data_IF_037941703545
#
_entry.id   IF_037941703545
#
_cell.length_a   1.000
_cell.length_b   1.000
_cell.length_c   1.000
_cell.angle_alpha   90.00
_cell.angle_beta   90.00
_cell.angle_gamma   90.00
#
_symmetry.space_group_name_H-M   'P 1'
#
loop_
_entity.id
_entity.type
_entity.pdbx_description
1 polymer ?
#
# COMPACT_ATOMS: atom_id res chain seq x y z
N UNK A 1 -52.32 19.18 3.47
CA UNK A 1 -51.10 19.27 2.41
C UNK A 1 -49.89 19.25 3.85
N UNK A 2 -48.41 19.11 3.43
CA UNK A 2 -47.27 19.02 3.90
C UNK A 2 -47.15 17.37 4.69
N UNK A 3 -47.12 16.70 4.29
CA UNK A 3 -46.68 14.84 4.06
C UNK A 3 -46.06 14.14 3.22
N UNK A 4 -46.06 14.79 1.95
CA UNK A 4 -45.51 14.01 0.96
C UNK A 4 -44.44 14.47 0.25
N UNK A 5 -43.74 15.41 0.81
CA UNK A 5 -42.67 16.15 -0.12
C UNK A 5 -41.38 15.86 0.75
N UNK A 6 -41.43 15.39 1.97
CA UNK A 6 -40.00 15.08 2.65
C UNK A 6 -39.18 14.14 2.50
N UNK A 7 -39.97 12.63 2.01
CA UNK A 7 -39.53 11.26 1.08
C UNK A 7 -39.17 11.79 0.13
N UNK A 8 -39.33 12.24 -0.60
CA UNK A 8 -38.70 12.70 -2.24
C UNK A 8 -37.35 14.17 -2.34
N UNK A 9 -36.91 14.56 -1.40
CA UNK A 9 -36.01 14.99 -0.60
C UNK A 9 -34.47 13.99 -0.24
N UNK A 10 -35.42 12.96 0.35
CA UNK A 10 -34.40 11.83 1.19
C UNK A 10 -33.68 11.03 -0.23
N UNK A 11 -34.56 10.80 -0.87
CA UNK A 11 -34.38 9.81 -2.16
C UNK A 11 -33.17 10.77 -3.01
N UNK A 12 -32.98 11.97 -3.31
CA UNK A 12 -31.86 12.37 -4.43
C UNK A 12 -30.85 12.53 -3.23
N UNK A 13 -30.96 13.18 -2.00
CA UNK A 13 -29.92 13.13 -1.61
C UNK A 13 -28.95 11.88 -1.38
N UNK A 14 -29.53 10.52 -1.46
CA UNK A 14 -28.93 9.25 -1.36
C UNK A 14 -28.44 8.99 -2.62
N UNK A 15 -28.71 9.50 -4.07
CA UNK A 15 -28.00 9.56 -5.14
C UNK A 15 -26.84 10.26 -5.34
N UNK A 16 -26.79 11.62 -4.71
CA UNK A 16 -25.45 12.50 -4.34
C UNK A 16 -24.39 12.07 -3.92
N UNK A 17 -24.58 11.28 -3.40
CA UNK A 17 -23.35 10.33 -2.28
C UNK A 17 -22.29 9.16 -3.18
N UNK A 18 -23.51 8.97 -3.91
CA UNK A 18 -22.23 7.57 -4.82
C UNK A 18 -21.32 8.17 -5.74
N UNK A 19 -21.15 9.69 -6.68
CA UNK A 19 -20.58 10.18 -7.36
C UNK A 19 -19.22 9.99 -7.35
N UNK A 20 -18.34 9.56 -5.59
CA UNK A 20 -16.79 9.91 -5.60
C UNK A 20 -16.45 8.11 -5.71
N UNK A 21 -17.33 7.34 -5.20
CA UNK A 21 -17.35 5.94 -5.26
C UNK A 21 -16.84 5.17 -6.79
N UNK A 22 -18.03 5.34 -7.68
CA UNK A 22 -18.29 5.22 -8.74
C UNK A 22 -17.30 5.33 -9.79
N UNK A 23 -17.04 7.09 -9.47
CA UNK A 23 -15.71 7.57 -10.54
C UNK A 23 -14.63 6.72 -10.27
N UNK A 24 -13.96 6.54 -8.54
CA UNK A 24 -13.38 5.89 -8.03
C UNK A 24 -12.98 4.07 -8.55
N UNK A 25 -14.24 3.51 -8.47
CA UNK A 25 -14.01 1.92 -9.11
C UNK A 25 -13.65 2.12 -10.49
N UNK A 26 -13.98 3.39 -11.31
CA UNK A 26 -13.91 3.54 -12.58
C UNK A 26 -12.52 3.45 -13.10
N UNK A 27 -11.96 4.14 -12.71
CA UNK A 27 -10.30 4.67 -12.44
C UNK A 27 -9.80 3.55 -12.37
N UNK A 28 -9.99 2.78 -11.13
CA UNK A 28 -9.44 1.19 -10.83
C UNK A 28 -9.31 0.20 -12.46
N UNK A 29 -10.39 -0.38 -12.65
CA UNK A 29 -10.97 -1.18 -13.88
C UNK A 29 -10.06 -0.66 -14.55
N UNK A 30 -10.31 0.67 -15.12
CA UNK A 30 -9.27 1.14 -16.09
C UNK A 30 -7.76 1.37 -15.86
N UNK A 31 -7.23 1.15 -14.99
CA UNK A 31 -6.25 0.89 -14.82
C UNK A 31 -5.32 -0.50 -14.68
N UNK A 32 -6.76 -1.52 -14.66
CA UNK A 32 -6.19 -2.85 -14.53
C UNK A 32 -6.36 -3.18 -15.95
N UNK A 33 -7.57 -3.02 -16.59
CA UNK A 33 -7.74 -3.20 -18.27
C UNK A 33 -6.93 -2.85 -19.02
N UNK A 34 -6.57 -1.62 -18.92
CA UNK A 34 -5.69 -1.06 -19.81
C UNK A 34 -4.38 -0.31 -19.68
N UNK A 35 -3.22 -0.74 -18.71
CA UNK A 35 -2.35 -0.40 -18.00
C UNK A 35 -1.19 0.27 -19.16
N UNK A 36 -0.83 1.34 -19.14
CA UNK A 36 0.30 1.67 -19.62
C UNK A 36 1.67 1.06 -19.71
N UNK A 37 1.99 0.62 -18.56
CA UNK A 37 3.79 0.25 -17.97
C UNK A 37 2.59 -1.28 -16.76
N UNK A 38 3.63 -1.88 -16.98
CA UNK A 38 3.27 -3.56 -15.93
C UNK A 38 4.85 -3.26 -15.94
N UNK A 39 4.49 -4.08 -14.62
CA UNK A 39 5.58 -4.92 -14.03
C UNK A 39 5.63 -5.82 -13.08
N UNK A 40 5.85 -7.04 -13.22
CA UNK A 40 5.73 -8.06 -12.38
C UNK A 40 6.85 -8.77 -11.89
N UNK A 41 7.38 -8.79 -10.20
CA UNK A 41 7.59 -9.43 -9.48
C UNK A 41 7.59 -10.98 -9.04
N UNK A 42 8.32 -11.88 -8.84
CA UNK A 42 8.33 -13.00 -8.41
C UNK A 42 8.81 -12.32 -6.73
N UNK A 43 8.06 -13.08 -5.77
CA UNK A 43 8.22 -12.60 -4.00
C UNK A 43 8.78 -14.25 -3.83
N UNK A 44 9.56 -14.05 -3.11
CA UNK A 44 9.64 -15.58 -2.29
C UNK A 44 10.11 -14.72 -0.74
N UNK A 45 9.35 -14.96 0.30
CA UNK A 45 9.75 -14.08 1.96
C UNK A 45 9.80 -15.61 2.69
N UNK A 46 10.80 -15.53 3.97
CA UNK A 46 10.38 -16.84 4.78
C UNK A 46 10.00 -16.37 5.69
N UNK A 47 8.55 -15.67 5.85
CA UNK A 47 7.60 -15.58 7.18
C UNK A 47 6.05 -16.15 7.19
N UNK A 48 5.78 -16.39 7.96
CA UNK A 48 4.03 -16.66 8.17
C UNK A 48 2.98 -16.18 7.49
N UNK A 49 1.96 -16.42 6.60
CA UNK A 49 1.18 -16.00 5.79
C UNK A 49 0.51 -14.41 7.06
N UNK A 50 0.51 -15.01 8.28
CA UNK A 50 -0.15 -14.64 9.26
C UNK A 50 0.99 -13.25 9.37
N UNK A 51 2.29 -12.73 9.78
CA UNK A 51 3.14 -11.83 9.76
C UNK A 51 3.13 -10.93 8.53
N UNK A 52 3.23 -11.85 7.99
CA UNK A 52 2.87 -11.35 6.38
C UNK A 52 2.00 -9.93 6.22
N UNK A 53 0.84 -10.65 6.21
CA UNK A 53 -0.75 -9.84 6.02
C UNK A 53 -0.56 -8.75 6.81
N UNK A 54 -0.19 -9.19 8.28
CA UNK A 54 0.20 -7.53 9.34
C UNK A 54 0.88 -6.64 8.57
N UNK A 55 1.90 -7.02 7.95
CA UNK A 55 2.75 -6.26 7.58
C UNK A 55 1.96 -5.10 6.57
N UNK A 56 1.56 -5.91 5.24
CA UNK A 56 0.76 -5.23 3.78
C UNK A 56 -0.27 -4.67 4.84
N UNK A 57 -0.91 -5.22 5.79
CA UNK A 57 -2.25 -4.38 6.35
C UNK A 57 -1.77 -2.92 7.00
N UNK A 58 -0.32 -2.30 7.36
CA UNK A 58 -0.30 -1.74 8.46
C UNK A 58 0.50 -0.74 7.68
N UNK A 59 0.67 -0.44 6.45
CA UNK A 59 1.36 0.20 5.40
C UNK A 59 1.90 1.89 5.84
N UNK A 60 1.37 2.09 7.03
CA UNK A 60 1.66 3.26 7.74
C UNK A 60 3.22 2.88 8.81
N UNK A 61 2.65 2.08 9.41
CA UNK A 61 3.96 2.15 10.24
C UNK A 61 5.14 0.99 9.32
N UNK A 62 4.88 0.69 8.40
CA UNK A 62 6.00 -0.36 7.58
C UNK A 62 6.81 1.31 6.80
N UNK A 63 5.54 2.03 6.56
CA UNK A 63 6.53 3.25 6.01
C UNK A 63 7.50 4.23 7.13
N UNK A 64 6.96 3.78 8.14
CA UNK A 64 7.73 5.05 9.32
C UNK A 64 9.05 3.63 9.54
N UNK A 65 8.77 2.46 9.76
CA UNK A 65 10.44 1.17 9.64
C UNK A 65 10.78 1.75 8.48
N UNK A 66 10.09 1.76 7.15
CA UNK A 66 11.27 2.06 6.21
C UNK A 66 12.31 3.67 6.50
N UNK A 67 11.10 4.65 7.05
CA UNK A 67 12.25 6.11 7.36
C UNK A 67 13.66 5.65 8.90
N UNK A 68 13.07 4.51 9.64
CA UNK A 68 14.18 4.20 10.78
C UNK A 68 15.35 3.52 10.34
N UNK A 69 14.89 2.70 9.18
CA UNK A 69 16.25 1.71 8.63
C UNK A 69 16.68 3.04 7.32
N UNK A 70 16.38 3.81 7.48
CA UNK A 70 16.80 5.16 6.40
C UNK A 70 17.40 4.30 4.72
N UNK A 71 16.40 3.37 4.62
CA UNK A 71 16.47 2.98 2.98
C UNK A 71 16.48 4.06 1.63
N UNK A 72 16.64 3.73 0.66
CA UNK A 72 16.60 4.46 -0.33
C UNK A 72 15.38 4.53 -1.17
N UNK A 73 14.52 5.36 -1.94
CA UNK A 73 14.45 6.60 -1.75
C UNK A 73 13.83 6.81 -0.34
N UNK A 74 14.38 7.97 0.47
CA UNK A 74 14.09 8.55 1.62
C UNK A 74 12.30 9.04 1.74
N UNK A 75 11.54 7.89 1.70
CA UNK A 75 10.05 8.36 1.65
C UNK A 75 9.70 8.86 2.94
N UNK A 76 8.83 9.82 2.70
CA UNK A 76 8.15 10.61 4.01
C UNK A 76 6.55 10.12 4.19
N UNK A 77 6.58 9.44 4.64
CA UNK A 77 4.85 8.44 5.02
C UNK A 77 4.13 9.11 6.18
N UNK A 78 2.88 9.68 5.72
CA UNK A 78 2.06 10.44 6.39
C UNK A 78 1.16 9.84 6.50
N UNK A 79 -0.38 9.60 7.47
CA UNK A 79 -1.53 8.92 7.59
C UNK A 79 -2.72 10.19 6.60
N UNK A 80 -3.94 9.69 5.92
CA UNK A 80 -4.84 10.22 5.09
C UNK A 80 -5.97 8.80 5.44
N UNK A 81 -6.89 10.04 6.00
CA UNK A 81 -8.33 9.22 5.80
C UNK A 81 -8.42 7.67 5.40
N UNK A 82 -8.17 7.48 4.57
CA UNK A 82 -8.34 6.16 3.87
C UNK A 82 -6.90 5.21 3.61
N UNK A 83 -6.07 6.06 3.36
CA UNK A 83 -4.65 4.78 4.03
C UNK A 83 -2.87 5.97 4.15
N UNK A 84 -2.73 6.40 3.09
CA UNK A 84 -1.24 6.68 3.18
C UNK A 84 -1.15 7.76 2.33
N UNK A 85 -0.14 8.79 2.64
CA UNK A 85 0.26 9.63 1.82
C UNK A 85 1.84 9.72 1.42
N UNK A 86 2.51 9.19 0.29
CA UNK A 86 4.19 9.28 -0.02
C UNK A 86 4.23 10.49 -0.28
N UNK A 87 5.24 10.92 -0.05
CA UNK A 87 6.56 11.82 -0.90
C UNK A 87 8.14 11.23 -0.75
N UNK A 88 8.91 11.18 -1.75
CA UNK A 88 10.22 11.64 -2.09
C UNK A 88 11.11 12.58 -2.52
N UNK A 89 12.41 12.63 -2.07
CA UNK A 89 12.85 13.46 -2.53
C UNK A 89 13.33 13.62 -4.20
N UNK A 90 12.75 12.19 -4.92
CA UNK A 90 13.04 12.41 -6.44
C UNK A 90 11.88 13.48 -6.96
N UNK A 91 10.57 13.56 -6.71
CA UNK A 91 9.97 14.33 -6.98
C UNK A 91 8.40 12.99 -7.23
N UNK A 92 8.49 12.39 -6.49
CA UNK A 92 7.25 11.50 -6.22
C UNK A 92 6.38 11.64 -5.21
N UNK A 93 4.94 12.14 -5.47
CA UNK A 93 4.17 12.30 -4.45
C UNK A 93 2.50 11.19 -4.90
N UNK A 94 2.23 11.19 -4.08
CA UNK A 94 0.68 10.02 -4.11
C UNK A 94 -0.21 9.88 -3.19
N UNK A 95 -1.01 9.27 -3.07
CA UNK A 95 -2.06 8.20 -1.84
C UNK A 95 -2.26 7.50 -2.67
N UNK A 96 -1.88 6.35 -1.53
CA UNK A 96 -1.73 4.94 -1.58
C UNK A 96 -3.35 4.10 -0.36
N UNK A 97 -4.17 3.36 -1.27
CA UNK A 97 -5.03 2.95 -0.12
C UNK A 97 -5.00 1.61 -0.34
N UNK A 98 -5.42 0.89 0.49
CA UNK A 98 -6.25 -0.69 0.39
C UNK A 98 -7.38 -0.70 -0.49
N UNK A 99 -7.44 -1.80 -1.30
CA UNK A 99 -8.54 -1.68 -2.26
C UNK A 99 -9.47 -3.10 -2.24
N UNK A 100 -8.34 -3.97 -2.54
CA UNK A 100 -8.84 -5.41 -1.86
C UNK A 100 -8.30 -6.26 -0.69
N UNK A 101 -8.84 -7.35 -0.34
CA UNK A 101 -7.91 -7.80 0.49
C UNK A 101 -8.67 -9.60 0.87
N UNK A 102 -8.11 -10.59 0.99
CA UNK A 102 -8.11 -11.88 1.11
C UNK A 102 -7.30 -12.41 1.50
N UNK A 103 -7.02 -13.64 2.68
CA UNK A 103 -6.05 -14.49 2.86
C UNK A 103 -4.48 -14.66 1.98
N UNK A 104 -4.53 -14.45 0.87
CA UNK A 104 -4.05 -14.34 -0.30
C UNK A 104 -3.29 -13.56 -1.31
N UNK A 105 -4.53 -12.07 -0.85
CA UNK A 105 -4.12 -11.26 -1.63
C UNK A 105 -3.98 -9.49 -1.31
N UNK A 106 -3.48 -8.80 -1.48
CA UNK A 106 -3.56 -7.28 -0.99
C UNK A 106 -3.39 -6.48 -2.17
N UNK A 107 -4.66 -5.80 -2.90
CA UNK A 107 -4.50 -4.52 -3.49
C UNK A 107 -4.86 -3.63 -2.80
N UNK A 108 -3.72 -2.76 -3.51
CA UNK A 108 -3.55 -1.19 -2.98
C UNK A 108 -3.83 -0.19 -4.40
N UNK A 109 -4.37 0.41 -4.64
CA UNK A 109 -4.46 1.54 -5.39
C UNK A 109 -3.93 3.25 -5.13
N UNK A 110 -2.68 3.35 -6.33
CA UNK A 110 -2.51 4.73 -5.89
C UNK A 110 -2.67 5.33 -7.28
N UNK A 111 -2.64 7.21 -6.28
CA UNK A 111 -2.33 8.07 -7.10
C UNK A 111 -1.28 9.20 -6.87
N UNK A 112 -0.82 9.69 -8.15
CA UNK A 112 0.10 10.40 -7.90
C UNK A 112 0.67 11.10 -8.66
N UNK A 113 1.48 12.25 -8.98
CA UNK A 113 2.64 13.00 -9.79
C UNK A 113 4.05 12.72 -9.58
N UNK A 114 4.23 13.05 -10.27
CA UNK A 114 5.74 13.10 -10.62
C UNK A 114 6.46 14.79 -10.58
N UNK A 115 6.77 15.28 -10.07
CA UNK A 115 7.53 16.87 -10.11
C UNK A 115 9.01 16.77 -9.97
N UNK A 116 9.57 16.76 -11.19
CA UNK A 116 10.83 16.63 -11.56
C UNK A 116 10.92 17.98 -12.82
N UNK A 117 12.30 18.16 -12.61
CA UNK A 117 11.98 19.43 -13.86
C UNK A 117 12.53 18.54 -15.61
N UNK A 118 12.76 17.66 -15.10
CA UNK A 118 12.79 17.15 -16.30
C UNK A 118 11.35 16.15 -17.25
N UNK A 119 10.86 16.60 -16.54
CA UNK A 119 9.31 15.71 -16.34
C UNK A 119 8.14 17.89 -16.20
N UNK A 120 7.17 17.24 -17.18
CA UNK A 120 6.14 18.43 -17.25
C UNK A 120 5.02 18.10 -16.20
N UNK A 121 5.13 19.13 -14.83
CA UNK A 121 4.67 19.17 -13.81
C UNK A 121 2.77 18.74 -14.04
N UNK A 122 2.64 18.56 -15.46
CA UNK A 122 1.12 18.11 -15.28
C UNK A 122 1.09 16.27 -15.41
N UNK A 123 2.57 15.97 -15.14
CA UNK A 123 2.82 14.13 -15.00
C UNK A 123 1.47 13.69 -13.93
N UNK A 124 0.66 13.06 -13.96
CA UNK A 124 0.13 12.19 -13.34
C UNK A 124 -0.48 11.19 -13.63
N UNK A 125 -0.17 10.35 -12.69
CA UNK A 125 -0.61 8.26 -12.88
C UNK A 125 -1.44 7.94 -11.80
N UNK A 126 -2.32 7.03 -11.86
CA UNK A 126 -3.20 5.96 -11.38
C UNK A 126 -2.17 4.65 -11.56
N UNK A 127 -2.17 3.98 -10.22
CA UNK A 127 -1.51 2.90 -10.18
C UNK A 127 -2.14 1.68 -9.52
N UNK A 128 -1.92 0.40 -9.83
CA UNK A 128 -2.70 -0.50 -8.99
C UNK A 128 -1.22 -1.85 -8.50
N UNK A 129 -1.35 -1.72 -7.53
CA UNK A 129 -0.27 -2.63 -6.61
C UNK A 129 -0.84 -4.10 -6.10
N UNK A 130 -0.78 -5.22 -6.71
CA UNK A 130 -1.37 -6.22 -6.39
C UNK A 130 -0.33 -7.29 -6.03
N UNK A 131 -0.11 -7.78 -4.61
CA UNK A 131 0.46 -8.72 -3.80
C UNK A 131 -0.33 -10.20 -3.98
N UNK A 132 -0.08 -11.33 -4.54
CA UNK A 132 -0.73 -12.36 -4.49
C UNK A 132 0.10 -13.66 -4.32
N UNK A 133 -0.20 -14.45 -3.36
CA UNK A 133 0.71 -15.09 -2.84
C UNK A 133 0.34 -16.54 -1.79
N UNK A 134 1.07 -17.86 -1.84
CA UNK A 134 0.61 -18.94 -1.32
C UNK A 134 2.01 -19.12 -0.49
N UNK A 135 1.38 -20.01 0.71
CA UNK A 135 2.11 -20.85 1.81
C UNK A 135 3.09 -21.44 0.86
N UNK A 136 4.72 -21.98 1.30
CA UNK A 136 5.45 -22.69 0.30
C UNK A 136 6.11 -23.29 1.86
N UNK A 137 6.72 -24.42 1.63
CA UNK A 137 7.19 -25.18 2.72
C UNK A 137 8.03 -24.11 4.05
N UNK A 138 8.53 -23.67 3.20
CA UNK A 138 9.78 -22.69 4.05
C UNK A 138 9.01 -20.92 3.82
N UNK A 139 7.49 -20.91 4.29
CA UNK A 139 7.52 -19.51 4.01
C UNK A 139 6.53 -18.91 3.19
N UNK A 140 6.92 -18.16 2.01
CA UNK A 140 5.38 -17.27 1.37
C UNK A 140 6.32 -17.52 -0.25
N UNK A 141 5.57 -17.76 -0.74
CA UNK A 141 5.82 -17.38 -2.54
C UNK A 141 4.60 -16.99 -3.10
N UNK A 142 5.14 -16.07 -4.03
CA UNK A 142 4.31 -15.15 -4.89
C UNK A 142 4.40 -14.09 -5.96
N UNK A 143 3.67 -13.64 -6.77
CA UNK A 143 3.88 -12.48 -7.21
C UNK A 143 3.42 -11.14 -6.96
N UNK A 144 4.19 -9.71 -7.56
CA UNK A 144 3.89 -8.31 -6.72
C UNK A 144 3.69 -7.40 -8.38
N UNK A 145 2.41 -7.58 -8.87
CA UNK A 145 2.14 -6.99 -10.04
C UNK A 145 1.85 -5.20 -9.74
N UNK A 146 2.69 -4.50 -10.46
CA UNK A 146 2.40 -2.88 -10.73
C UNK A 146 1.81 -2.47 -11.82
N UNK A 147 1.00 -2.15 -12.04
CA UNK A 147 -0.01 -1.71 -13.58
C UNK A 147 -0.11 0.08 -12.91
N UNK A 148 0.07 1.20 -13.89
CA UNK A 148 0.00 2.22 -14.09
C UNK A 148 -0.34 2.38 -15.32
N UNK A 149 -1.34 3.46 -15.46
CA UNK A 149 -1.94 4.49 -16.07
C UNK A 149 -1.56 6.23 -16.45
N UNK A 150 -1.55 6.77 -17.19
CA UNK A 150 -1.28 8.46 -16.87
C UNK A 150 -3.11 8.59 -16.43
N UNK A 151 -2.98 9.45 -15.59
CA UNK A 151 -4.34 9.71 -15.24
C UNK A 151 -5.06 10.54 -16.56
N UNK A 152 -4.80 10.87 -17.65
CA UNK A 152 -5.22 11.85 -18.46
C UNK A 152 -4.09 11.62 -19.88
N UNK A 153 -4.54 12.20 -21.14
CA UNK A 153 -4.25 12.05 -22.23
C UNK A 153 -2.60 12.55 -22.55
N UNK A 154 -2.35 13.27 -22.21
CA UNK A 154 -1.21 13.70 -22.20
C UNK A 154 -0.27 12.92 -21.04
N UNK A 155 -0.22 12.37 -20.01
CA UNK A 155 0.16 11.81 -19.36
C UNK A 155 0.49 10.11 -19.64
N UNK A 156 -0.57 10.18 -20.48
CA UNK A 156 -1.04 8.78 -21.29
C UNK A 156 0.31 8.42 -22.61
N UNK A 157 0.24 9.04 -23.30
CA UNK A 157 0.90 9.72 -24.21
C UNK A 157 2.47 9.45 -23.48
N UNK A 158 2.95 10.51 -22.83
CA UNK A 158 4.32 10.33 -22.39
C UNK A 158 4.70 9.08 -22.04
N UNK A 159 3.72 8.84 -20.93
CA UNK A 159 4.26 7.08 -20.57
C UNK A 159 4.37 5.98 -21.19
N UNK A 160 3.84 6.64 -22.49
CA UNK A 160 3.99 5.52 -23.72
C UNK A 160 5.42 5.86 -24.56
N UNK A 161 5.56 7.12 -24.63
CA UNK A 161 7.29 7.36 -24.93
C UNK A 161 8.14 6.84 -24.55
N UNK A 162 8.24 7.19 -22.90
CA UNK A 162 9.02 6.62 -22.02
C UNK A 162 9.11 5.06 -21.35
N UNK A 163 7.84 4.67 -22.15
CA UNK A 163 7.55 3.23 -21.53
C UNK A 163 8.91 2.62 -21.62
N UNK A 164 9.51 2.12 -22.24
CA UNK A 164 10.81 1.82 -22.04
C UNK A 164 12.03 1.91 -20.74
N UNK A 165 12.05 3.12 -20.53
CA UNK A 165 13.17 3.83 -19.82
C UNK A 165 12.43 3.95 -18.37
N UNK A 166 10.85 4.40 -18.66
CA UNK A 166 9.95 4.03 -17.38
C UNK A 166 9.65 3.00 -16.63
N UNK A 167 9.40 1.26 -17.60
CA UNK A 167 9.63 0.40 -16.94
C UNK A 167 10.98 -0.16 -16.53
N UNK A 168 12.38 0.14 -17.08
CA UNK A 168 13.35 -0.12 -16.35
C UNK A 168 13.92 0.77 -15.28
N UNK A 169 13.13 1.92 -15.03
CA UNK A 169 13.40 2.24 -13.67
C UNK A 169 12.62 2.23 -12.80
N UNK A 170 11.35 2.11 -12.96
CA UNK A 170 10.23 1.46 -12.25
C UNK A 170 10.49 0.19 -11.67
N UNK A 171 11.07 -0.72 -12.50
CA UNK A 171 11.59 -2.36 -12.48
C UNK A 171 12.51 -2.74 -11.27
N UNK A 172 13.78 -1.61 -11.21
CA UNK A 172 15.19 -1.59 -10.83
C UNK A 172 14.10 -0.68 -9.29
N UNK A 173 13.37 -0.15 -9.18
CA UNK A 173 12.08 0.50 -7.78
C UNK A 173 11.93 0.05 -7.02
N UNK A 174 10.90 -1.49 -7.45
CA UNK A 174 10.11 -2.37 -7.40
C UNK A 174 11.35 -3.04 -6.76
N UNK A 175 12.66 -4.17 -7.66
CA UNK A 175 13.25 -5.07 -6.58
C UNK A 175 13.84 -4.05 -5.31
N UNK A 176 13.83 -2.98 -5.79
CA UNK A 176 14.89 -2.43 -4.29
C UNK A 176 13.83 -2.00 -3.26
N UNK A 177 12.50 -2.04 -3.15
CA UNK A 177 11.61 -2.04 -2.41
C UNK A 177 11.26 -3.35 -1.98
N UNK A 178 10.88 -4.19 -2.61
CA UNK A 178 10.80 -5.78 -2.50
C UNK A 178 12.05 -5.89 -1.07
N UNK A 179 13.08 -6.18 -1.75
CA UNK A 179 14.16 -6.27 -0.96
C UNK A 179 14.73 -5.61 0.28
N UNK A 180 13.82 -4.04 0.47
CA UNK A 180 14.08 -3.62 1.90
C UNK A 180 12.98 -3.97 2.61
N UNK A 181 11.81 -3.98 2.29
CA UNK A 181 10.89 -4.38 3.52
C UNK A 181 10.94 -6.18 3.31
N UNK A 182 11.46 -7.06 2.54
CA UNK A 182 11.82 -8.22 3.62
C UNK A 182 12.74 -8.05 4.35
N UNK A 183 13.95 -7.26 4.65
CA UNK A 183 14.86 -6.90 5.42
C UNK A 183 13.78 -6.61 6.97
N UNK A 184 12.83 -5.04 6.55
CA UNK A 184 12.27 -5.28 7.67
C UNK A 184 11.29 -6.61 8.09
N UNK A 185 10.50 -7.41 7.42
CA UNK A 185 9.45 -8.20 8.09
C UNK A 185 10.85 -9.34 8.14
N UNK A 186 11.75 -9.68 7.84
CA UNK A 186 13.05 -10.30 8.84
C UNK A 186 13.27 -10.10 9.94
N UNK A 187 13.42 -9.01 10.23
CA UNK A 187 14.10 -8.13 11.47
C UNK A 187 12.64 -8.31 12.62
N UNK A 188 11.53 -8.17 12.09
CA UNK A 188 10.29 -8.24 13.15
C UNK A 188 9.72 -9.46 13.55
N UNK A 189 10.56 -10.45 12.67
CA UNK A 189 10.53 -12.01 13.00
C UNK A 189 11.45 -12.21 13.97
N UNK A 190 13.00 -11.91 13.88
CA UNK A 190 14.02 -12.81 14.34
C UNK A 190 14.70 -12.08 15.10
N UNK A 191 14.42 -10.28 15.17
CA UNK A 191 14.81 -9.60 15.68
C UNK A 191 14.10 -8.80 16.47
N UNK A 192 12.62 -8.74 16.98
CA UNK A 192 11.86 -8.22 17.31
C UNK A 192 12.02 -6.87 18.27
N UNK A 193 13.02 -7.20 19.01
CA UNK A 193 13.63 -6.41 20.34
C UNK A 193 14.80 -5.65 19.31
N UNK A 194 15.15 -5.22 18.21
CA UNK A 194 15.87 -4.29 17.81
C UNK A 194 14.92 -3.23 17.30
N UNK A 195 13.73 -4.03 16.79
CA UNK A 195 13.12 -3.40 15.93
C UNK A 195 12.39 -2.21 16.82
N UNK A 196 11.81 -2.74 17.59
CA UNK A 196 10.93 -1.89 18.99
C UNK A 196 11.95 -1.09 19.77
N UNK A 197 13.02 -1.73 20.07
CA UNK A 197 14.16 -0.51 20.41
C UNK A 197 14.46 1.00 19.50
N UNK A 198 14.43 0.87 18.47
CA UNK A 198 14.29 1.93 17.63
C UNK A 198 12.67 2.49 17.56
N UNK A 199 11.97 2.25 18.00
CA UNK A 199 10.63 2.97 17.88
C UNK A 199 10.40 3.51 19.26
N UNK A 200 9.49 4.60 19.32
CA UNK A 200 9.15 5.38 20.61
C UNK A 200 7.56 5.81 20.02
N UNK A 201 7.12 6.23 21.56
CA UNK A 201 5.69 6.79 21.36
C UNK A 201 4.52 6.03 20.72
N UNK A 202 3.64 6.65 20.26
CA UNK A 202 2.58 5.69 19.49
C UNK A 202 3.04 5.12 18.54
N UNK A 203 4.15 4.71 17.83
CA UNK A 203 4.69 3.89 16.79
C UNK A 203 5.32 2.34 17.90
N UNK A 204 5.48 2.46 18.87
CA UNK A 204 6.04 1.51 19.45
C UNK A 204 4.45 0.61 19.94
N UNK A 205 3.32 1.08 20.65
CA UNK A 205 2.67 0.65 20.39
C UNK A 205 1.81 0.56 19.85
N UNK A 206 1.83 0.83 18.23
CA UNK A 206 1.01 0.35 16.86
C UNK A 206 1.41 -1.03 16.93
N UNK A 207 3.49 -0.97 16.87
CA UNK A 207 4.42 -2.10 16.98
C UNK A 207 3.70 -3.61 17.31
N UNK A 208 3.46 -3.14 18.51
CA UNK A 208 3.37 -4.18 19.69
C UNK A 208 2.14 -4.60 19.52
N UNK A 209 0.89 -3.71 19.54
CA UNK A 209 -0.30 -3.89 18.94
C UNK A 209 -0.63 -4.89 17.50
N UNK A 210 0.33 -5.03 16.67
CA UNK A 210 0.28 -5.33 14.86
C UNK A 210 1.18 -6.92 15.47
N UNK A 211 2.53 -6.43 15.82
CA UNK A 211 3.60 -8.03 15.97
C UNK A 211 3.24 -7.88 17.52
N UNK A 212 2.50 -8.57 18.07
CA UNK A 212 2.80 -9.05 19.19
C UNK A 212 3.47 -10.56 19.84
N UNK A 213 4.13 -9.97 20.70
CA UNK A 213 5.48 -11.16 21.00
C UNK A 213 4.38 -12.44 21.89
N UNK A 214 4.77 -13.77 21.27
CA UNK A 214 4.09 -15.11 20.98
C UNK A 214 3.77 -14.96 22.88
N UNK A 215 4.85 -14.57 23.66
CA UNK A 215 5.39 -14.67 25.31
C UNK A 215 3.97 -14.21 25.69
N UNK A 216 3.32 -13.16 25.35
CA UNK A 216 2.24 -12.15 25.96
C UNK A 216 0.65 -12.46 25.85
N UNK A 217 0.35 -13.38 25.32
CA UNK A 217 -0.86 -14.67 25.00
C UNK A 217 -0.80 -15.56 25.93
N UNK A 218 0.16 -16.05 26.37
CA UNK A 218 -0.07 -17.26 27.35
C UNK A 218 -0.64 -16.86 28.77
N UNK A 219 -0.54 -15.38 29.42
CA UNK A 219 -0.48 -15.22 30.62
C UNK A 219 -2.01 -14.50 30.88
N UNK A 220 -2.75 -15.02 29.62
CA UNK A 220 -4.50 -14.88 29.96
C UNK A 220 -5.62 -15.73 30.43
N UNK A 221 -4.56 -17.07 30.43
CA UNK A 221 -6.02 -18.03 31.48
C UNK A 221 -5.16 -18.07 32.80
N UNK A 222 -6.29 -17.01 33.15
CA UNK A 222 -6.82 -17.01 34.59
C UNK A 222 -6.68 -18.79 35.39
N UNK A 223 -5.46 -17.92 36.50
CA UNK A 223 -5.73 -18.93 37.74
C UNK A 223 -6.46 -18.09 38.30
N UNK A 224 -7.72 -18.53 38.42
CA UNK A 224 -9.04 -18.19 39.03
C UNK A 224 -9.85 -19.70 39.63
N UNK A 225 -9.55 -20.77 39.71
CA UNK A 225 -10.11 -21.49 40.13
C UNK A 225 -9.72 -21.98 41.67
N UNK A 226 -10.36 -22.01 42.37
CA UNK A 226 -10.45 -22.63 44.07
C UNK A 226 -10.87 -24.03 43.70
#
# INVERSE_FOLDING_TARGET
MVKRSLSMMIVVLLFLAAPLVQAYEAHIEEVITDPTVTCKKALRVDVTLEIWNRALDNPYLMGQLWEIYEFKPLYKVTRTDSGIHVSDPSGVTGNIRQIGQSDHTRTFFATGAFDHWAVPSFFTANGVVIFEYDTDRNGLSGEVSLLMRGSNGISRFIMRIFSGILTHRIDNRVDSTLENMQIIIRDIVNEPHKVRGALTGHLLNDFDRVFPNRGDQADGRSKDAF
#
